data_IF_338791360261
#
_entry.id   IF_338791360261
#
_cell.length_a   1.000
_cell.length_b   1.000
_cell.length_c   1.000
_cell.angle_alpha   90.00
_cell.angle_beta   90.00
_cell.angle_gamma   90.00
#
_symmetry.space_group_name_H-M   'P 1'
#
loop_
_entity.id
_entity.type
_entity.pdbx_description
1 polymer ?
#
# COMPACT_ATOMS: atom_id res chain seq x y z
N UNK A 1 -8.24 1.11 1.86
CA UNK A 1 -7.23 1.03 2.91
C UNK A 1 -5.69 1.11 2.89
N UNK A 2 -5.11 -0.29 2.99
CA UNK A 2 -4.00 -0.77 2.89
C UNK A 2 -3.03 -0.57 2.11
N UNK A 3 -3.62 -0.82 0.44
CA UNK A 3 -3.29 -1.15 -0.45
C UNK A 3 -2.51 0.36 -0.78
N UNK A 4 -2.31 1.17 -0.89
CA UNK A 4 -1.32 2.36 -0.77
C UNK A 4 -0.03 2.53 0.07
N UNK A 5 -0.59 1.91 1.26
CA UNK A 5 0.75 1.76 2.02
C UNK A 5 1.60 0.57 2.27
N UNK A 6 1.01 -0.63 1.28
CA UNK A 6 2.09 -1.69 1.30
C UNK A 6 2.48 -1.46 -0.10
N UNK A 7 1.85 -0.55 -1.40
CA UNK A 7 2.76 -0.39 -2.41
C UNK A 7 3.84 0.78 -2.27
N UNK A 8 3.74 1.76 -1.82
CA UNK A 8 4.25 2.46 -0.83
C UNK A 8 5.76 2.12 -0.12
N UNK A 9 4.93 0.89 0.79
CA UNK A 9 6.36 -0.09 1.26
C UNK A 9 7.07 -1.19 0.22
N UNK A 10 6.28 -1.58 -0.75
CA UNK A 10 7.00 -1.91 -1.66
C UNK A 10 7.76 -1.62 -2.76
N UNK A 11 8.05 -0.32 -2.72
CA UNK A 11 8.36 0.83 -4.13
C UNK A 11 9.81 0.67 -4.31
N UNK A 12 11.05 0.38 -3.30
CA UNK A 12 11.99 -0.20 -3.97
C UNK A 12 12.58 -1.71 -4.22
N UNK A 13 11.71 -2.61 -3.90
CA UNK A 13 11.97 -3.60 -4.46
C UNK A 13 11.08 -4.43 -5.26
N UNK A 14 10.03 -3.80 -5.70
CA UNK A 14 9.16 -4.04 -6.76
C UNK A 14 9.47 -3.88 -7.79
N UNK A 15 9.04 -4.62 -9.30
CA UNK A 15 10.20 -3.63 -10.46
C UNK A 15 9.13 -2.59 -10.76
N UNK A 16 10.08 -1.67 -11.08
CA UNK A 16 9.19 0.00 -11.21
C UNK A 16 8.50 -0.79 -12.80
N UNK A 17 8.93 -1.39 -14.06
CA UNK A 17 8.10 -0.70 -15.07
C UNK A 17 6.38 -1.77 -14.60
N UNK A 18 6.31 -2.54 -14.17
CA UNK A 18 5.36 -2.92 -13.76
C UNK A 18 4.26 -1.98 -13.06
N UNK A 19 5.19 -1.32 -11.94
CA UNK A 19 4.20 0.02 -11.03
C UNK A 19 3.98 1.38 -12.90
N UNK A 20 5.16 1.18 -13.07
CA UNK A 20 4.90 2.14 -14.48
C UNK A 20 3.48 1.55 -15.11
N UNK A 21 3.33 0.66 -15.45
CA UNK A 21 2.54 0.08 -16.24
C UNK A 21 1.07 0.40 -15.34
N UNK A 22 0.64 -0.14 -14.21
CA UNK A 22 -0.43 0.21 -13.59
C UNK A 22 -0.63 1.37 -13.33
N UNK A 23 0.37 2.08 -13.10
CA UNK A 23 0.11 3.65 -13.28
C UNK A 23 -0.36 4.51 -14.31
N UNK A 24 0.29 3.92 -15.59
CA UNK A 24 -0.94 4.44 -16.86
C UNK A 24 -2.12 3.83 -17.17
N UNK A 25 -2.08 3.05 -16.61
CA UNK A 25 -3.68 2.34 -16.32
C UNK A 25 -4.87 3.13 -15.84
N UNK A 26 -4.38 3.85 -14.63
CA UNK A 26 -5.23 4.43 -13.60
C UNK A 26 -5.41 5.73 -13.63
N UNK A 27 -4.21 6.16 -13.85
CA UNK A 27 -3.82 7.92 -13.99
C UNK A 27 -4.50 8.56 -15.14
N UNK A 28 -4.90 9.69 -14.56
CA UNK A 28 -5.88 10.46 -15.75
C UNK A 28 -4.40 11.58 -16.50
N UNK A 29 -3.24 11.46 -16.01
CA UNK A 29 -2.55 12.31 -16.57
C UNK A 29 -1.76 11.61 -18.01
N UNK A 30 -2.00 11.74 -18.86
CA UNK A 30 -1.67 11.62 -20.27
C UNK A 30 0.00 11.73 -20.13
N UNK A 31 0.48 12.42 -19.87
CA UNK A 31 2.18 12.95 -19.82
C UNK A 31 3.01 12.42 -18.90
N UNK A 32 2.52 11.60 -17.95
CA UNK A 32 2.75 10.66 -16.46
C UNK A 32 4.52 9.53 -17.04
N UNK A 33 4.49 8.94 -17.87
CA UNK A 33 5.37 8.37 -18.09
C UNK A 33 7.03 8.71 -18.20
N UNK A 34 7.03 10.06 -18.44
CA UNK A 34 8.22 10.72 -18.61
C UNK A 34 9.17 11.13 -17.19
N UNK A 35 8.27 11.16 -15.90
CA UNK A 35 8.80 11.47 -14.93
C UNK A 35 7.93 11.03 -13.71
N UNK A 36 7.65 9.22 -14.26
CA UNK A 36 7.38 8.59 -13.43
C UNK A 36 8.14 7.83 -12.17
N UNK A 37 7.71 8.01 -11.12
CA UNK A 37 8.47 7.24 -9.61
C UNK A 37 7.91 6.49 -9.47
N UNK A 38 8.05 4.97 -8.08
CA UNK A 38 7.28 4.15 -7.53
C UNK A 38 6.19 4.64 -6.80
N UNK A 39 6.77 5.84 -6.20
CA UNK A 39 5.69 6.53 -5.37
C UNK A 39 4.40 7.16 -5.53
N UNK A 40 4.63 7.50 -7.37
CA UNK A 40 3.12 7.89 -7.38
C UNK A 40 2.51 6.94 -7.39
N UNK A 41 2.52 5.62 -7.66
CA UNK A 41 1.36 4.52 -7.53
C UNK A 41 1.10 4.64 -6.83
N UNK A 42 0.98 5.06 -5.32
CA UNK A 42 0.66 4.72 -4.08
C UNK A 42 -0.33 6.15 -3.85
N UNK A 43 0.23 7.32 -4.23
CA UNK A 43 -0.77 8.32 -4.49
C UNK A 43 -1.80 8.68 -5.12
N UNK A 44 -1.45 7.97 -6.30
CA UNK A 44 -2.90 7.47 -7.35
C UNK A 44 -3.32 6.22 -7.01
N UNK A 45 -3.43 5.61 -6.17
CA UNK A 45 -4.17 4.59 -5.71
C UNK A 45 -5.11 5.13 -4.48
N UNK A 46 -4.26 6.46 -3.27
CA UNK A 46 -4.99 7.05 -2.90
C UNK A 46 -6.73 7.82 -3.21
N UNK A 47 -6.05 8.60 -4.65
CA UNK A 47 -6.66 9.57 -5.09
C UNK A 47 -8.24 8.48 -5.67
N UNK A 48 -8.14 7.39 -6.42
CA UNK A 48 -8.56 6.69 -6.48
C UNK A 48 -9.80 6.10 -5.03
N UNK A 49 -9.11 6.10 -4.03
CA UNK A 49 -9.73 5.43 -3.32
C UNK A 49 -10.65 6.69 -2.78
N UNK A 50 -10.17 7.72 -2.81
CA UNK A 50 -10.62 9.01 -2.29
C UNK A 50 -12.06 9.13 -3.30
N UNK A 51 -12.13 8.69 -4.32
CA UNK A 51 -13.22 9.08 -5.40
C UNK A 51 -14.23 7.74 -5.03
N UNK A 52 -13.57 6.40 -4.75
CA UNK A 52 -14.47 5.86 -4.66
C UNK A 52 -15.74 5.76 -3.28
N UNK A 53 -15.50 6.73 -2.45
CA UNK A 53 -15.77 7.04 -1.10
C UNK A 53 -15.36 6.00 -0.23
N UNK A 54 -13.81 5.40 -0.09
CA UNK A 54 -13.27 4.64 0.75
C UNK A 54 -12.82 5.44 1.63
N UNK A 55 -12.85 5.01 2.71
CA UNK A 55 -12.80 5.70 4.56
C UNK A 55 -11.04 5.68 4.17
N UNK A 56 -10.46 6.50 4.35
CA UNK A 56 -8.86 6.49 4.38
C UNK A 56 -8.01 6.18 5.44
N UNK A 57 -8.28 5.58 6.06
CA UNK A 57 -7.53 5.34 7.61
C UNK A 57 -8.10 3.99 8.33
N UNK A 58 -7.53 3.21 8.89
CA UNK A 58 -8.23 2.19 9.68
C UNK A 58 -8.81 2.64 11.00
N UNK A 59 -8.39 3.75 11.48
CA UNK A 59 -9.08 4.06 13.01
C UNK A 59 -10.76 4.36 12.44
N UNK A 60 -10.89 5.27 10.60
CA UNK A 60 -12.55 5.68 10.48
C UNK A 60 -13.29 4.45 10.27
N UNK A 61 -12.72 2.76 10.00
CA UNK A 61 -13.34 1.86 10.08
C UNK A 61 -13.75 0.98 11.59
N UNK A 62 -13.05 1.56 12.63
CA UNK A 62 -13.10 1.35 14.23
C UNK A 62 -12.52 0.55 14.33
N UNK A 63 -10.83 0.43 13.75
CA UNK A 63 -9.89 -0.65 14.14
C UNK A 63 -9.29 0.26 14.82
N UNK A 64 -8.73 -0.54 16.06
CA UNK A 64 -8.28 0.54 17.54
C UNK A 64 -6.80 -0.27 17.30
N UNK A 65 -5.80 0.54 17.73
CA UNK A 65 -4.12 0.49 18.41
C UNK A 65 -3.89 -0.78 19.03
N UNK A 66 -4.95 -1.05 19.70
CA UNK A 66 -4.50 -2.20 20.55
C UNK A 66 -4.35 -3.49 19.82
N UNK A 67 -5.73 -3.66 18.80
CA UNK A 67 -5.51 -4.48 18.11
C UNK A 67 -4.34 -5.25 17.22
N UNK A 68 -3.50 -4.15 16.72
CA UNK A 68 -2.36 -4.48 15.55
C UNK A 68 -1.72 -5.29 16.30
N UNK A 69 -0.66 -5.79 17.22
CA UNK A 69 0.11 -6.56 17.61
C UNK A 69 -0.73 -8.63 17.29
N UNK A 70 -2.14 -8.55 17.23
CA UNK A 70 -2.58 -9.70 16.73
C UNK A 70 -3.02 -9.60 15.54
N UNK A 71 -2.82 -8.22 14.74
CA UNK A 71 -3.90 -8.39 13.90
C UNK A 71 -2.31 -8.40 12.50
N UNK A 72 -0.93 -7.90 13.39
CA UNK A 72 0.14 -8.58 12.99
C UNK A 72 0.53 -9.73 12.61
N UNK A 73 0.22 -10.45 14.13
CA UNK A 73 0.42 -11.96 14.14
C UNK A 73 -0.56 -12.80 12.93
N UNK A 74 -1.61 -12.30 12.77
CA UNK A 74 -2.02 -13.34 11.71
C UNK A 74 -1.80 -12.58 10.24
N UNK A 75 -1.46 -11.71 9.81
CA UNK A 75 -0.91 -11.08 8.97
C UNK A 75 0.27 -12.17 8.41
N UNK A 76 1.20 -12.47 9.50
CA UNK A 76 2.49 -12.98 9.02
C UNK A 76 2.34 -14.68 8.65
N UNK A 77 0.84 -15.44 9.41
CA UNK A 77 0.97 -16.57 9.11
C UNK A 77 -0.21 -16.48 7.37
N UNK A 78 -0.17 -15.38 6.69
CA UNK A 78 -0.38 -15.56 5.10
C UNK A 78 0.66 -16.12 4.45
N UNK A 79 0.12 -16.75 3.30
CA UNK A 79 1.70 -17.42 2.51
C UNK A 79 1.70 -15.98 1.48
N UNK A 80 0.99 -15.07 1.59
CA UNK A 80 1.21 -13.60 0.58
C UNK A 80 2.76 -13.01 1.18
N UNK A 81 2.84 -13.35 2.39
CA UNK A 81 3.72 -12.05 3.05
C UNK A 81 5.23 -13.03 2.26
N UNK A 82 5.43 -14.52 2.21
CA UNK A 82 6.56 -15.00 1.45
C UNK A 82 6.57 -14.57 -0.14
N UNK A 83 5.66 -13.42 -0.86
CA UNK A 83 5.32 -13.81 -2.00
C UNK A 83 5.75 -12.03 -2.15
N UNK A 84 5.78 -11.32 -0.95
CA UNK A 84 5.93 -10.01 -0.97
C UNK A 84 7.23 -9.41 -1.74
N UNK A 85 7.28 -8.74 -2.67
CA UNK A 85 8.71 -8.15 -3.49
C UNK A 85 9.78 -7.54 -2.26
N UNK A 86 9.44 -6.68 -1.14
CA UNK A 86 10.38 -6.53 -0.04
C UNK A 86 9.63 -7.68 1.05
N UNK A 87 11.20 -8.26 1.65
CA UNK A 87 11.34 -8.73 2.33
C UNK A 87 10.43 -8.00 3.80
N UNK A 88 9.44 -8.80 4.44
CA UNK A 88 8.82 -8.10 5.47
C UNK A 88 8.77 -9.18 6.45
N UNK A 89 8.88 -8.54 7.64
CA UNK A 89 8.96 -8.67 9.24
C UNK A 89 7.63 -8.54 10.11
N UNK A 90 7.54 -9.03 11.05
CA UNK A 90 6.01 -8.55 11.94
C UNK A 90 6.69 -7.36 12.25
N UNK A 91 7.69 -6.78 12.90
CA UNK A 91 7.28 -5.14 12.94
C UNK A 91 7.09 -3.96 11.51
N UNK A 92 7.42 -4.43 10.36
CA UNK A 92 7.17 -4.10 9.47
C UNK A 92 5.58 -3.79 9.21
N UNK A 93 5.11 -4.99 9.41
CA UNK A 93 3.65 -5.09 9.42
C UNK A 93 2.97 -4.35 10.44
N UNK A 94 3.61 -3.88 11.44
CA UNK A 94 3.24 -2.89 12.62
C UNK A 94 3.34 -1.70 11.83
N UNK A 95 4.13 -1.24 11.35
CA UNK A 95 4.70 -0.05 11.25
C UNK A 95 3.57 0.33 9.82
N UNK A 96 2.93 -0.20 8.69
CA UNK A 96 2.54 -0.61 7.83
C UNK A 96 0.80 0.20 8.57
N UNK A 97 0.31 -0.27 9.68
CA UNK A 97 -0.38 -0.40 10.56
C UNK A 97 -1.05 0.66 11.23
N UNK A 98 0.70 1.39 11.93
CA UNK A 98 0.79 2.80 12.50
C UNK A 98 0.48 3.82 11.48
N UNK A 99 0.95 3.82 9.85
CA UNK A 99 0.97 4.64 9.12
C UNK A 99 -0.08 4.61 8.19
N UNK A 100 -1.42 3.39 8.34
CA UNK A 100 -2.71 3.61 7.78
C UNK A 100 -3.61 3.68 9.03
N UNK A 101 -3.35 4.14 10.02
CA UNK A 101 -4.20 4.80 11.38
C UNK A 101 -4.55 5.97 11.21
#
# INVERSE_FOLDING_TARGET
ILLPTVVDFNKDAADPEKYRYIYGCISKDMGADINFTPDMLATEIRMLNYELGILPTLSDIGVTSDKFEQMADDAMKSGNIQCNPQFTMKNDILKLYEQAF
#
